data_IF_143503986876
#
_entry.id   IF_143503986876
#
_cell.length_a   1.000
_cell.length_b   1.000
_cell.length_c   1.000
_cell.angle_alpha   90.00
_cell.angle_beta   90.00
_cell.angle_gamma   90.00
#
_symmetry.space_group_name_H-M   'P 1'
#
loop_
_entity.id
_entity.type
_entity.pdbx_description
1 polymer ?
#
# COMPACT_ATOMS: atom_id res chain seq x y z
N UNK A 1 -55.04 33.41 22.56
CA UNK A 1 -53.74 32.35 22.98
C UNK A 1 -53.64 31.52 21.69
N UNK A 2 -54.51 30.85 21.18
CA UNK A 2 -53.92 29.52 20.11
C UNK A 2 -53.45 29.84 18.98
N UNK A 3 -53.68 31.47 18.41
CA UNK A 3 -52.91 31.81 17.29
C UNK A 3 -51.10 31.58 17.28
N UNK A 4 -50.96 32.17 18.39
CA UNK A 4 -49.46 32.56 18.90
C UNK A 4 -49.07 31.60 18.58
N UNK A 5 -50.00 30.02 19.92
CA UNK A 5 -49.29 28.94 19.89
C UNK A 5 -48.91 28.10 18.77
N UNK A 6 -49.90 28.34 17.78
CA UNK A 6 -49.65 28.05 16.41
C UNK A 6 -48.54 28.50 15.50
N UNK A 7 -48.29 29.40 15.95
CA UNK A 7 -46.85 30.19 15.28
C UNK A 7 -45.71 30.00 15.67
N UNK A 8 -45.19 29.36 17.04
CA UNK A 8 -44.38 29.04 17.97
C UNK A 8 -44.06 27.77 17.50
N UNK A 9 -45.23 26.72 17.11
CA UNK A 9 -45.01 25.80 17.38
C UNK A 9 -44.66 25.37 15.29
N UNK A 10 -45.02 26.15 14.66
CA UNK A 10 -44.51 26.51 13.38
C UNK A 10 -43.09 26.56 13.35
N UNK A 11 -42.86 28.19 14.06
CA UNK A 11 -41.30 28.11 13.95
C UNK A 11 -40.50 27.03 14.37
N UNK A 12 -40.84 26.42 16.03
CA UNK A 12 -40.05 25.84 16.01
C UNK A 12 -39.54 24.65 15.12
N UNK A 13 -40.71 24.05 14.88
CA UNK A 13 -40.83 22.99 13.56
C UNK A 13 -40.15 23.24 12.57
N UNK A 14 -40.33 24.43 12.06
CA UNK A 14 -39.04 24.89 10.70
C UNK A 14 -37.65 24.98 11.04
N UNK A 15 -37.34 25.46 12.28
CA UNK A 15 -35.99 25.49 12.71
C UNK A 15 -35.53 23.99 13.10
N UNK A 16 -36.18 23.45 13.54
CA UNK A 16 -36.09 21.63 13.33
C UNK A 16 -35.70 20.96 12.16
N UNK A 17 -36.45 21.36 10.94
CA UNK A 17 -36.21 20.60 9.74
C UNK A 17 -34.93 21.41 9.19
N UNK A 18 -34.86 22.95 9.62
CA UNK A 18 -33.81 23.34 8.88
C UNK A 18 -32.55 22.53 9.33
N UNK A 19 -32.32 23.11 10.54
CA UNK A 19 -31.04 21.13 10.90
C UNK A 19 -30.73 20.17 11.12
N UNK A 20 -32.01 19.59 10.77
CA UNK A 20 -32.13 18.00 9.85
C UNK A 20 -31.16 18.21 8.33
N UNK A 21 -32.14 19.35 7.74
CA UNK A 21 -31.46 19.40 6.17
C UNK A 21 -30.60 19.85 6.22
N UNK A 22 -30.06 20.88 6.93
CA UNK A 22 -28.34 21.21 6.75
C UNK A 22 -27.52 20.00 6.75
N UNK A 23 -28.15 19.11 8.00
CA UNK A 23 -27.12 17.79 8.35
C UNK A 23 -27.38 16.85 7.29
N UNK A 24 -28.32 16.82 6.82
CA UNK A 24 -28.15 16.28 5.53
C UNK A 24 -27.42 16.65 4.07
N UNK A 25 -27.82 17.42 4.00
CA UNK A 25 -26.76 18.06 2.76
C UNK A 25 -25.52 17.91 3.28
N UNK A 26 -24.96 18.36 4.61
CA UNK A 26 -23.94 17.79 4.83
C UNK A 26 -23.36 16.68 4.39
N UNK A 27 -24.22 15.61 4.77
CA UNK A 27 -24.26 14.27 4.63
C UNK A 27 -23.82 13.68 2.92
N UNK A 28 -24.64 14.37 2.33
CA UNK A 28 -24.73 14.29 0.73
C UNK A 28 -23.79 14.66 -0.11
N UNK A 29 -23.21 15.94 0.44
CA UNK A 29 -21.83 16.48 0.00
C UNK A 29 -20.46 15.45 0.36
N UNK A 30 -20.80 14.71 1.74
CA UNK A 30 -19.33 14.22 1.87
C UNK A 30 -19.68 13.12 1.01
N UNK A 31 -20.89 11.93 1.36
CA UNK A 31 -21.16 10.96 0.31
C UNK A 31 -20.67 11.08 -1.29
N UNK A 32 -21.61 12.15 -2.05
CA UNK A 32 -21.00 12.38 -3.33
C UNK A 32 -19.37 12.69 -3.45
N UNK A 33 -18.71 13.01 -2.82
CA UNK A 33 -17.56 13.29 -2.97
C UNK A 33 -16.51 12.15 -1.85
N UNK A 34 -16.99 11.23 -1.83
CA UNK A 34 -16.07 10.10 -1.42
C UNK A 34 -14.94 9.50 -1.92
N UNK A 35 -15.09 10.19 -3.66
CA UNK A 35 -13.88 9.44 -4.07
C UNK A 35 -12.76 10.51 -4.27
N UNK A 36 -13.11 11.43 -3.74
CA UNK A 36 -11.42 12.61 -3.37
C UNK A 36 -11.29 11.73 -1.54
N UNK A 37 -12.01 11.82 -0.82
CA UNK A 37 -11.60 11.37 0.48
C UNK A 37 -10.29 9.89 0.47
N UNK A 38 -10.95 8.95 -0.73
CA UNK A 38 -10.37 8.02 -0.87
C UNK A 38 -9.24 8.06 -1.17
N UNK A 39 -8.77 8.52 -2.46
CA UNK A 39 -8.05 9.12 -3.39
C UNK A 39 -6.53 10.10 -2.01
N UNK A 40 -7.13 11.39 -1.47
CA UNK A 40 -6.64 11.28 -0.40
C UNK A 40 -5.93 10.79 0.46
N UNK A 41 -6.38 9.39 0.84
CA UNK A 41 -6.45 8.95 1.80
C UNK A 41 -4.72 8.02 1.44
N UNK A 42 -4.99 7.47 0.28
CA UNK A 42 -4.48 6.88 -0.69
C UNK A 42 -3.25 7.80 -0.88
N UNK A 43 -3.00 8.53 -1.32
CA UNK A 43 -2.32 9.98 -1.42
C UNK A 43 -1.41 9.97 -0.52
N UNK A 44 -1.65 10.36 1.02
CA UNK A 44 -1.11 10.35 2.23
C UNK A 44 -0.57 9.10 2.58
N UNK A 45 -1.61 7.67 2.18
CA UNK A 45 0.04 6.47 2.48
C UNK A 45 0.63 6.27 2.05
N UNK A 46 0.99 6.68 0.24
CA UNK A 46 1.99 6.38 -0.41
C UNK A 46 2.92 7.62 -0.12
N UNK A 47 2.85 8.37 -0.01
CA UNK A 47 3.43 10.08 0.57
C UNK A 47 4.43 9.87 1.72
N UNK A 48 3.94 9.16 2.77
CA UNK A 48 4.51 8.70 4.04
C UNK A 48 5.46 8.15 3.99
N UNK A 49 5.75 6.79 4.02
CA UNK A 49 7.17 5.92 3.29
C UNK A 49 7.92 6.55 2.47
N UNK A 50 8.02 7.85 2.14
CA UNK A 50 8.71 8.71 1.18
C UNK A 50 9.59 9.57 2.52
N UNK A 51 8.97 9.66 3.65
CA UNK A 51 9.72 10.35 4.35
C UNK A 51 11.03 9.66 5.28
N UNK A 52 10.99 8.37 5.30
CA UNK A 52 11.62 7.78 5.98
C UNK A 52 12.64 7.78 5.86
N UNK A 53 13.69 7.89 4.36
CA UNK A 53 14.68 7.95 4.09
C UNK A 53 15.22 9.36 4.52
N UNK A 54 14.75 10.35 4.38
CA UNK A 54 14.63 11.87 4.16
C UNK A 54 14.71 11.82 6.17
N UNK A 55 14.26 11.58 6.66
CA UNK A 55 14.35 10.93 8.39
C UNK A 55 15.66 10.34 8.68
N UNK A 56 15.93 9.20 7.72
CA UNK A 56 17.11 8.62 8.47
C UNK A 56 18.39 9.69 7.69
N UNK A 57 18.12 10.54 6.82
CA UNK A 57 19.38 10.75 6.38
C UNK A 57 19.93 12.27 7.21
N UNK A 58 18.54 13.04 8.03
CA UNK A 58 19.02 13.89 8.68
C UNK A 58 19.37 12.93 10.40
N UNK A 59 19.63 11.43 10.40
CA UNK A 59 20.19 11.64 11.55
C UNK A 59 18.67 11.42 12.67
N UNK A 60 17.15 11.63 12.22
CA UNK A 60 16.11 11.68 12.53
C UNK A 60 15.50 10.26 12.83
N UNK A 61 16.47 9.06 13.49
CA UNK A 61 16.19 7.79 13.39
C UNK A 61 15.06 6.81 14.66
N UNK A 62 14.69 7.73 15.65
CA UNK A 62 13.57 7.53 16.13
C UNK A 62 12.19 7.42 15.19
N UNK A 63 11.82 8.80 14.75
CA UNK A 63 10.93 8.51 13.61
C UNK A 63 11.07 8.05 12.39
N UNK A 64 12.19 7.73 12.00
CA UNK A 64 11.70 7.12 10.31
C UNK A 64 12.05 5.89 10.96
N UNK A 65 11.96 5.05 12.10
CA UNK A 65 11.82 3.85 12.49
C UNK A 65 10.15 3.33 13.12
N UNK A 66 9.81 4.45 13.38
CA UNK A 66 8.74 4.31 13.37
C UNK A 66 7.39 4.16 11.90
N UNK A 67 7.54 4.89 11.19
CA UNK A 67 7.39 4.93 9.67
C UNK A 67 7.68 3.18 9.68
N UNK A 68 9.17 2.75 9.46
CA UNK A 68 9.14 1.57 9.00
C UNK A 68 9.02 0.50 9.55
N UNK A 69 8.27 1.19 11.15
CA UNK A 69 7.56 -0.14 11.95
C UNK A 69 6.12 -0.33 11.35
N UNK A 70 5.50 0.52 11.06
CA UNK A 70 4.00 0.89 10.70
C UNK A 70 3.65 -0.08 9.41
N UNK A 71 4.83 0.34 8.41
CA UNK A 71 4.85 -0.43 7.18
C UNK A 71 4.93 -1.76 7.43
N UNK A 72 5.87 -2.38 8.06
CA UNK A 72 6.29 -3.92 8.01
C UNK A 72 5.38 -5.04 8.09
N UNK A 73 3.89 -3.81 8.62
CA UNK A 73 2.83 -5.13 8.47
C UNK A 73 2.21 -5.28 7.20
N UNK A 74 2.52 -4.40 6.25
CA UNK A 74 2.03 -4.83 5.17
C UNK A 74 2.91 -4.86 3.56
N UNK A 75 4.17 -4.55 4.15
CA UNK A 75 5.57 -5.08 2.84
C UNK A 75 6.81 -4.95 3.80
N UNK A 76 6.99 -6.29 3.29
CA UNK A 76 8.57 -7.10 3.59
C UNK A 76 9.55 -5.99 4.18
N UNK A 77 9.44 -5.18 3.15
CA UNK A 77 10.57 -3.92 2.67
C UNK A 77 12.05 -4.66 2.51
N UNK A 78 11.92 -5.52 1.94
CA UNK A 78 13.10 -6.07 1.53
C UNK A 78 14.09 -5.08 0.65
N UNK A 79 15.58 -4.69 0.75
CA UNK A 79 16.50 -3.71 0.80
C UNK A 79 16.04 -3.93 -1.45
N UNK A 80 16.74 -4.99 -1.62
CA UNK A 80 16.44 -5.01 -3.07
C UNK A 80 15.18 -5.10 -3.64
N UNK A 81 14.23 -5.53 -2.78
CA UNK A 81 12.86 -4.37 -3.54
C UNK A 81 12.29 -3.21 -3.43
N UNK A 82 13.04 -2.47 -2.49
CA UNK A 82 12.60 -1.20 -2.00
C UNK A 82 13.27 -0.21 -3.31
N UNK A 83 12.69 1.49 -3.32
CA UNK A 83 13.39 2.05 -3.97
C UNK A 83 14.23 2.58 -2.96
N UNK A 84 15.28 3.63 -3.31
CA UNK A 84 16.44 3.81 -2.10
C UNK A 84 16.43 5.36 -2.74
N UNK A 85 16.53 6.48 -1.70
CA UNK A 85 16.71 7.57 -2.35
C UNK A 85 18.17 8.16 -1.11
N UNK A 86 18.91 9.16 -2.27
CA UNK A 86 20.36 9.45 -1.74
C UNK A 86 21.53 8.69 -1.69
N UNK A 87 21.52 8.00 -2.62
CA UNK A 87 22.06 6.64 -3.02
C UNK A 87 22.65 6.77 -4.14
N UNK A 88 23.85 5.72 -5.31
CA UNK A 88 24.22 5.61 -6.15
C UNK A 88 23.70 5.08 -7.52
N UNK A 89 22.16 4.35 -6.86
CA UNK A 89 21.50 4.04 -7.85
C UNK A 89 19.82 4.24 -6.54
N UNK A 90 18.58 3.95 -7.46
CA UNK A 90 17.73 4.15 -7.19
C UNK A 90 16.61 2.57 -6.88
N UNK A 91 17.27 2.20 -7.25
CA UNK A 91 17.16 0.33 -7.46
C UNK A 91 18.65 -0.59 -7.39
N UNK A 92 18.63 -1.70 -6.33
CA UNK A 92 20.10 -2.38 -6.16
C UNK A 92 18.53 -3.60 -6.33
N UNK A 93 18.90 -4.15 -7.52
CA UNK A 93 18.22 -5.09 -8.26
C UNK A 93 19.02 -6.48 -7.86
N UNK A 94 18.91 -7.78 -7.56
CA UNK A 94 19.59 -9.07 -6.97
C UNK A 94 20.21 -9.48 -8.19
N UNK A 95 21.43 -10.19 -8.05
CA UNK A 95 22.32 -10.52 -9.37
C UNK A 95 21.43 -11.30 -10.39
N UNK A 96 20.75 -12.70 -9.35
CA UNK A 96 20.13 -13.39 -10.04
C UNK A 96 18.33 -12.52 -11.04
N UNK A 97 18.52 -11.18 -10.54
CA UNK A 97 17.46 -10.62 -11.79
C UNK A 97 17.61 -10.15 -12.92
N UNK A 98 16.68 -11.01 -13.84
CA UNK A 98 16.69 -11.14 -15.27
C UNK A 98 16.35 -9.35 -15.33
N UNK A 99 16.97 -8.79 -16.36
CA UNK A 99 16.80 -7.54 -17.08
C UNK A 99 17.00 -6.34 -15.97
N UNK A 100 17.79 -6.82 -15.45
CA UNK A 100 18.39 -5.89 -14.32
C UNK A 100 18.75 -4.25 -14.95
N UNK A 101 19.53 -4.41 -16.40
CA UNK A 101 19.66 -3.57 -17.48
C UNK A 101 21.39 -3.22 -16.69
N UNK A 102 21.78 -1.84 -16.69
CA UNK A 102 22.70 -1.25 -16.25
C UNK A 102 22.88 -1.23 -14.65
N UNK A 103 22.01 -1.65 -14.18
CA UNK A 103 22.15 -1.87 -12.67
C UNK A 103 23.14 -2.43 -11.63
N UNK A 104 23.94 -2.20 -11.34
CA UNK A 104 24.91 -2.51 -10.10
C UNK A 104 24.11 -3.96 -8.97
N UNK A 105 24.51 -5.00 -9.13
CA UNK A 105 23.25 -5.78 -8.11
C UNK A 105 23.49 -5.71 -6.49
N UNK A 106 22.19 -5.80 -5.79
CA UNK A 106 22.27 -5.21 -4.43
C UNK A 106 23.61 -6.41 -3.51
N UNK A 107 23.87 -7.74 -3.98
CA UNK A 107 24.86 -8.80 -3.83
C UNK A 107 26.25 -7.73 -3.60
N UNK A 108 26.61 -6.48 -4.66
CA UNK A 108 27.89 -6.01 -4.78
C UNK A 108 27.97 -4.66 -3.82
N UNK A 109 26.95 -4.09 -3.56
CA UNK A 109 26.67 -3.19 -2.68
C UNK A 109 26.99 -3.53 -0.98
N UNK A 110 26.06 -4.42 -0.81
CA UNK A 110 26.03 -5.08 0.16
C UNK A 110 27.12 -6.06 0.50
N UNK A 111 28.19 -6.35 -0.01
CA UNK A 111 29.39 -6.84 0.16
C UNK A 111 30.04 -5.86 1.12
N UNK A 112 30.54 -4.82 0.37
CA UNK A 112 31.28 -3.36 0.97
C UNK A 112 30.41 -2.66 1.85
N UNK A 113 28.91 -2.80 2.45
CA UNK A 113 28.93 -2.30 3.46
C UNK A 113 28.89 -2.61 4.55
N UNK A 114 29.76 -1.89 4.86
CA UNK A 114 29.87 -2.80 7.06
C UNK A 114 28.49 -2.95 7.70
N UNK A 115 28.04 -2.08 7.30
CA UNK A 115 26.54 -1.85 8.34
C UNK A 115 25.74 -3.16 7.72
N UNK A 116 25.67 -3.33 6.52
CA UNK A 116 25.20 -4.65 5.97
C UNK A 116 25.40 -5.71 6.48
N UNK A 117 26.86 -6.04 6.34
CA UNK A 117 28.01 -7.07 6.96
C UNK A 117 27.58 -7.37 7.91
N UNK A 118 28.06 -6.01 9.01
CA UNK A 118 27.14 -6.66 10.48
C UNK A 118 25.71 -7.10 10.42
N UNK A 119 24.78 -6.19 10.42
CA UNK A 119 23.44 -6.55 9.94
C UNK A 119 23.40 -8.24 9.77
N UNK A 120 24.16 -8.71 8.69
CA UNK A 120 23.95 -10.04 8.16
C UNK A 120 24.68 -11.04 8.67
N UNK A 121 26.16 -10.63 10.09
CA UNK A 121 26.63 -11.15 10.72
C UNK A 121 26.14 -11.94 12.09
N UNK A 122 25.17 -10.66 12.02
CA UNK A 122 24.59 -10.85 13.28
C UNK A 122 23.14 -11.87 13.49
N UNK A 123 22.74 -12.00 12.11
CA UNK A 123 21.38 -12.66 11.57
C UNK A 123 21.96 -13.81 11.72
N UNK A 124 22.92 -14.49 10.82
CA UNK A 124 23.63 -15.61 10.34
C UNK A 124 24.14 -16.29 11.96
N UNK A 125 24.61 -15.65 13.17
CA UNK A 125 25.22 -16.13 14.27
C UNK A 125 24.17 -16.30 15.13
N UNK A 126 23.01 -15.67 15.00
CA UNK A 126 21.69 -15.92 15.97
C UNK A 126 20.67 -16.84 14.91
N UNK A 127 20.77 -17.46 13.82
CA UNK A 127 20.04 -18.43 12.77
C UNK A 127 21.06 -19.67 13.26
N UNK A 128 22.42 -19.73 13.51
CA UNK A 128 23.21 -21.02 13.94
C UNK A 128 22.67 -21.71 15.38
N UNK A 129 22.73 -20.20 16.37
CA UNK A 129 22.47 -20.60 17.66
C UNK A 129 21.00 -21.75 17.78
N UNK A 130 20.11 -20.76 17.38
CA UNK A 130 18.56 -21.35 17.21
C UNK A 130 19.09 -22.66 16.93
N UNK A 131 19.60 -23.30 15.46
CA UNK A 131 20.31 -24.33 15.49
C UNK A 131 21.11 -25.05 16.27
N UNK A 132 21.56 -24.75 17.19
CA UNK A 132 22.16 -25.51 18.37
C UNK A 132 23.92 -25.16 17.77
N UNK A 133 24.07 -24.53 16.50
CA UNK A 133 25.35 -24.83 16.05
C UNK A 133 26.24 -23.49 16.76
N UNK A 134 26.64 -23.59 18.36
CA UNK A 134 27.41 -22.59 18.85
C UNK A 134 28.76 -22.18 18.72
N UNK A 135 29.65 -22.84 18.82
CA UNK A 135 30.74 -22.87 18.69
C UNK A 135 31.16 -22.55 16.43
N UNK A 136 30.11 -22.57 15.62
CA UNK A 136 30.41 -22.19 14.22
C UNK A 136 29.36 -20.61 14.32
N UNK A 137 28.83 -20.46 14.98
CA UNK A 137 28.05 -19.23 15.40
C UNK A 137 29.37 -18.13 15.98
N UNK A 138 29.82 -18.39 16.97
CA UNK A 138 31.27 -17.65 17.51
C UNK A 138 32.26 -17.48 16.61
N UNK A 139 32.51 -18.23 16.07
CA UNK A 139 33.79 -18.22 14.61
C UNK A 139 32.84 -18.05 13.74
N UNK A 140 31.49 -17.48 13.03
CA UNK A 140 31.51 -17.09 11.73
C UNK A 140 31.76 -15.65 11.57
N UNK A 141 32.08 -15.60 10.33
CA UNK A 141 32.74 -14.29 9.59
C UNK A 141 32.27 -14.02 8.41
N UNK A 142 31.47 -13.01 8.20
CA UNK A 142 30.80 -12.50 6.84
C UNK A 142 31.60 -13.25 5.57
N UNK A 143 31.19 -13.78 4.41
CA UNK A 143 31.68 -14.50 3.32
C UNK A 143 30.58 -13.83 2.24
N UNK A 144 31.20 -12.67 1.22
CA UNK A 144 30.22 -12.56 0.50
C UNK A 144 29.42 -13.44 -0.37
N UNK A 145 30.41 -14.30 -0.98
CA UNK A 145 29.48 -15.33 -1.16
C UNK A 145 28.04 -15.83 -0.44
N UNK A 146 28.16 -15.62 0.35
CA UNK A 146 26.53 -16.36 1.48
C UNK A 146 25.23 -15.33 0.71
N UNK A 147 25.66 -13.95 0.27
CA UNK A 147 24.23 -13.14 -0.35
C UNK A 147 24.27 -14.34 -1.69
N UNK A 148 25.00 -15.21 -2.05
CA UNK A 148 24.06 -15.40 -3.80
C UNK A 148 22.33 -16.51 -3.15
N UNK A 149 22.54 -16.75 -2.16
CA UNK A 149 21.29 -17.75 -1.55
C UNK A 149 20.80 -17.07 -0.88
N UNK A 150 19.42 -16.95 -1.02
CA UNK A 150 18.02 -16.53 -0.44
C UNK A 150 17.75 -17.35 0.57
N UNK A 151 18.50 -17.07 1.78
CA UNK A 151 18.05 -18.18 3.00
C UNK A 151 17.35 -17.04 3.84
N UNK A 152 16.79 -17.66 5.09
CA UNK A 152 16.52 -16.71 5.87
C UNK A 152 17.44 -15.47 6.78
N UNK A 153 18.59 -16.04 6.56
CA UNK A 153 19.50 -14.92 7.07
C UNK A 153 19.40 -13.62 6.62
N UNK A 154 19.36 -14.01 5.02
CA UNK A 154 19.58 -12.54 3.94
C UNK A 154 18.13 -12.07 4.01
N UNK A 155 17.28 -12.94 4.10
CA UNK A 155 16.13 -12.35 4.20
C UNK A 155 15.86 -11.30 5.43
N UNK A 156 16.21 -11.63 6.70
CA UNK A 156 16.05 -11.04 7.94
C UNK A 156 16.97 -10.00 7.57
N UNK A 157 18.46 -10.16 7.40
CA UNK A 157 19.29 -8.69 6.88
C UNK A 157 18.41 -7.50 5.83
N UNK A 158 18.20 -8.39 4.72
CA UNK A 158 17.52 -7.22 3.76
C UNK A 158 16.50 -6.50 4.27
N UNK A 159 15.63 -6.95 4.92
CA UNK A 159 14.30 -6.64 5.94
C UNK A 159 15.03 -5.38 6.87
N UNK A 160 15.75 -5.88 8.03
CA UNK A 160 16.55 -4.94 8.92
C UNK A 160 17.44 -3.53 8.31
N UNK A 161 18.01 -3.59 7.09
CA UNK A 161 18.95 -3.09 6.63
C UNK A 161 18.38 -1.94 6.34
N UNK A 162 18.29 -0.48 6.91
CA UNK A 162 17.65 0.85 6.32
C UNK A 162 18.25 0.92 5.18
N UNK A 163 19.61 1.22 4.44
CA UNK A 163 20.18 1.76 4.21
C UNK A 163 21.69 2.63 4.80
N UNK A 164 22.53 3.11 3.85
CA UNK A 164 24.05 3.68 4.26
C UNK A 164 24.14 5.48 3.29
N UNK A 165 25.43 5.43 3.46
CA UNK A 165 25.86 6.41 2.51
C UNK A 165 26.24 6.87 0.96
N UNK A 166 26.20 5.13 0.66
CA UNK A 166 26.76 4.65 -0.75
C UNK A 166 25.36 4.50 -1.16
N UNK A 167 24.32 3.24 -0.65
CA UNK A 167 23.48 3.07 -1.08
C UNK A 167 22.19 3.69 -0.55
N UNK A 168 22.20 5.14 -0.11
CA UNK A 168 21.56 5.76 0.66
C UNK A 168 20.21 4.90 1.35
N UNK A 169 19.03 5.84 1.41
CA UNK A 169 18.17 5.05 2.58
C UNK A 169 16.52 4.32 1.76
N UNK A 170 16.49 3.28 1.99
CA UNK A 170 14.96 2.79 1.53
C UNK A 170 13.86 3.33 1.85
N UNK A 171 12.83 3.88 1.01
CA UNK A 171 11.87 3.63 1.15
C UNK A 171 10.96 2.67 1.82
N UNK A 172 10.36 2.78 2.90
CA UNK A 172 9.37 2.07 3.49
C UNK A 172 8.39 1.02 3.32
N UNK A 173 8.35 1.10 2.07
CA UNK A 173 7.40 0.03 1.25
C UNK A 173 8.29 -0.24 -0.38
N UNK A 174 7.90 -1.50 -0.53
CA UNK A 174 8.26 -2.24 -2.06
C UNK A 174 8.11 -1.69 -2.89
N UNK A 175 8.72 -1.24 -4.15
CA UNK A 175 8.69 -0.90 -5.68
C UNK A 175 7.42 -1.39 -5.77
N UNK A 176 6.18 -2.47 -5.94
CA UNK A 176 5.25 -3.12 -6.54
C UNK A 176 4.34 -2.21 -5.45
N UNK A 177 4.44 -2.41 -4.11
CA UNK A 177 3.31 -1.95 -3.45
C UNK A 177 3.18 -0.38 -3.82
N UNK A 178 3.81 0.57 -4.25
CA UNK A 178 4.09 1.91 -4.50
C UNK A 178 3.41 2.10 -5.66
N UNK A 179 3.52 1.43 -6.93
CA UNK A 179 2.72 1.05 -7.87
C UNK A 179 1.73 0.79 -8.13
N UNK A 180 1.27 -0.47 -6.93
CA UNK A 180 -0.15 -0.67 -6.76
C UNK A 180 -1.17 0.39 -6.43
N UNK A 181 -0.53 1.07 -5.63
CA UNK A 181 -1.23 2.22 -4.87
C UNK A 181 -1.04 3.79 -5.85
N UNK A 182 -0.11 3.93 -5.94
CA UNK A 182 0.41 5.00 -7.45
C UNK A 182 -1.19 4.71 -8.36
N UNK A 183 -0.92 3.50 -9.24
CA UNK A 183 -2.30 3.26 -9.96
C UNK A 183 -3.83 3.22 -9.31
N UNK A 184 -3.99 2.78 -8.08
CA UNK A 184 -5.44 2.94 -7.88
C UNK A 184 -5.37 4.60 -7.56
N UNK A 185 -4.56 5.59 -6.97
CA UNK A 185 -4.49 7.35 -6.53
C UNK A 185 -4.87 7.72 -8.32
N UNK A 186 -3.66 7.36 -9.27
CA UNK A 186 -3.86 7.37 -10.97
C UNK A 186 -5.92 7.17 -11.08
N UNK A 187 -5.58 5.86 -11.14
CA UNK A 187 -7.42 5.22 -11.77
C UNK A 187 -8.32 5.74 -11.03
N UNK A 188 -8.04 6.51 -9.43
CA UNK A 188 -9.01 7.49 -8.96
C UNK A 188 -9.45 8.22 -9.47
N UNK A 189 -8.33 9.44 -9.91
CA UNK A 189 -8.24 11.12 -10.11
C UNK A 189 -8.66 10.71 -11.79
N UNK A 190 -8.08 9.46 -12.10
CA UNK A 190 -9.26 9.49 -13.52
C UNK A 190 -10.63 9.01 -13.92
N UNK A 191 -10.67 8.31 -12.61
CA UNK A 191 -12.43 8.03 -12.38
C UNK A 191 -13.30 9.22 -12.30
N UNK A 192 -12.74 10.09 -11.40
CA UNK A 192 -13.65 11.09 -11.01
C UNK A 192 -14.34 12.04 -11.82
N UNK A 193 -13.69 12.39 -12.94
CA UNK A 193 -14.69 12.68 -13.72
C UNK A 193 -15.61 12.23 -15.23
N UNK A 194 -15.22 10.92 -14.80
CA UNK A 194 -15.84 9.59 -15.81
C UNK A 194 -17.44 9.14 -14.73
N UNK A 195 -17.49 9.32 -13.51
CA UNK A 195 -18.02 8.13 -12.54
C UNK A 195 -19.49 8.20 -12.98
N UNK A 196 -20.16 8.99 -13.24
CA UNK A 196 -21.58 8.94 -14.16
C UNK A 196 -21.71 7.64 -15.19
N UNK A 197 -20.46 7.23 -15.74
CA UNK A 197 -20.49 6.98 -17.04
C UNK A 197 -20.20 5.41 -17.20
N UNK A 198 -18.53 5.46 -16.37
CA UNK A 198 -17.93 4.21 -16.27
C UNK A 198 -19.08 2.90 -15.60
N UNK A 199 -19.39 2.23 -16.17
CA UNK A 199 -19.25 0.78 -15.57
C UNK A 199 -18.30 -0.38 -14.90
N UNK A 200 -18.49 -1.05 -14.04
CA UNK A 200 -17.52 -1.79 -13.37
C UNK A 200 -16.72 -2.78 -14.16
N UNK A 201 -15.57 -2.87 -13.72
CA UNK A 201 -14.79 -3.74 -15.14
C UNK A 201 -14.85 -5.18 -14.73
N UNK A 202 -15.67 -5.91 -15.62
CA UNK A 202 -16.03 -7.57 -15.87
C UNK A 202 -15.04 -8.10 -15.12
N UNK A 203 -14.83 -8.96 -14.48
CA UNK A 203 -14.53 -9.79 -13.24
C UNK A 203 -12.96 -10.73 -14.00
N UNK A 204 -13.77 -11.12 -15.43
CA UNK A 204 -12.41 -12.03 -15.65
C UNK A 204 -11.31 -11.14 -16.56
N UNK A 205 -11.93 -9.64 -16.68
CA UNK A 205 -10.88 -8.91 -17.56
C UNK A 205 -9.58 -8.33 -16.49
N UNK A 206 -10.18 -7.68 -15.08
CA UNK A 206 -9.82 -7.95 -13.82
C UNK A 206 -8.83 -8.41 -13.53
N UNK A 207 -9.18 -10.43 -13.61
CA UNK A 207 -8.80 -11.42 -13.70
C UNK A 207 -6.89 -11.61 -14.15
N UNK A 208 -7.91 -11.24 -15.75
CA UNK A 208 -6.81 -11.59 -16.48
C UNK A 208 -5.25 -10.12 -16.45
N UNK A 209 -5.86 -9.03 -16.24
CA UNK A 209 -4.96 -7.86 -17.35
C UNK A 209 -4.61 -7.55 -15.61
N UNK A 210 -5.47 -7.53 -14.26
CA UNK A 210 -4.65 -7.15 -13.16
C UNK A 210 -4.20 -8.13 -12.21
N UNK A 211 -4.95 -9.52 -12.33
CA UNK A 211 -4.59 -9.94 -11.58
C UNK A 211 -3.29 -11.50 -11.72
N UNK A 212 -3.18 -11.74 -12.47
CA UNK A 212 -2.77 -12.40 -13.55
C UNK A 212 -1.56 -12.22 -13.78
N UNK A 213 -0.91 -11.00 -14.21
CA UNK A 213 0.42 -10.84 -14.43
C UNK A 213 1.45 -10.39 -12.83
N UNK A 214 0.68 -10.31 -11.95
CA UNK A 214 1.27 -10.27 -10.66
C UNK A 214 1.34 -11.02 -9.59
N UNK A 215 0.18 -12.16 -10.14
CA UNK A 215 -0.11 -13.59 -9.18
C UNK A 215 1.03 -14.63 -9.74
N UNK A 216 1.38 -14.38 -11.30
CA UNK A 216 2.49 -15.47 -11.64
C UNK A 216 4.06 -14.83 -11.36
N UNK A 217 3.51 -13.63 -11.14
CA UNK A 217 5.14 -12.83 -11.19
C UNK A 217 5.32 -13.51 -9.13
N UNK A 218 4.52 -12.75 -8.57
CA UNK A 218 4.59 -13.37 -7.10
C UNK A 218 4.98 -14.86 -6.70
N UNK A 219 3.85 -15.63 -7.45
CA UNK A 219 3.83 -17.27 -7.25
C UNK A 219 5.40 -17.57 -7.94
N UNK A 220 5.28 -17.39 -9.00
CA UNK A 220 7.05 -17.82 -9.56
C UNK A 220 8.12 -17.74 -8.50
N UNK A 221 8.15 -16.39 -8.06
CA UNK A 221 8.74 -15.96 -7.04
C UNK A 221 9.18 -16.59 -5.48
N UNK A 222 7.81 -17.00 -5.12
CA UNK A 222 7.17 -17.64 -4.06
C UNK A 222 7.69 -19.41 -4.23
N UNK A 223 7.50 -19.69 -5.05
CA UNK A 223 7.96 -21.01 -5.42
C UNK A 223 9.63 -21.57 -5.82
N UNK A 224 10.45 -19.86 -6.02
CA UNK A 224 11.48 -20.29 -5.64
C UNK A 224 12.75 -19.70 -4.50
N UNK A 225 11.73 -19.80 -3.42
CA UNK A 225 12.31 -19.78 -2.21
C UNK A 225 12.10 -20.92 -1.95
N UNK A 226 13.14 -21.10 -0.78
CA UNK A 226 13.17 -22.65 -0.15
C UNK A 226 12.22 -23.10 0.36
N UNK A 227 10.95 -23.43 -0.32
CA UNK A 227 10.01 -24.68 -0.13
C UNK A 227 10.25 -25.84 0.20
N UNK A 228 10.51 -26.59 1.18
CA UNK A 228 11.12 -28.03 1.72
C UNK A 228 10.90 -28.84 0.48
N UNK A 229 9.75 -28.52 -0.08
CA UNK A 229 9.22 -29.63 -1.15
C UNK A 229 9.61 -29.83 -2.68
N UNK A 230 10.35 -28.15 -3.36
CA UNK A 230 10.17 -27.89 -4.60
C UNK A 230 11.97 -27.22 -4.86
N UNK A 231 12.08 -26.40 -4.29
CA UNK A 231 13.85 -25.61 -4.41
C UNK A 231 14.35 -26.86 -3.98
N UNK A 232 14.42 -27.62 -2.56
CA UNK A 232 15.36 -28.30 -2.01
C UNK A 232 15.57 -29.68 -3.00
N UNK A 233 15.06 -29.59 -3.97
CA UNK A 233 15.02 -30.86 -5.18
C UNK A 233 15.79 -30.33 -6.46
N UNK A 234 16.15 -28.69 -6.37
CA UNK A 234 16.55 -28.40 -7.43
C UNK A 234 15.43 -28.51 -8.90
N UNK A 235 14.04 -28.25 -8.48
CA UNK A 235 13.21 -28.49 -9.81
C UNK A 235 12.73 -26.80 -10.15
N UNK A 236 13.60 -26.04 -9.28
CA UNK A 236 13.03 -24.65 -9.76
C UNK A 236 14.29 -23.37 -9.06
N UNK A 237 14.76 -22.94 -9.92
CA UNK A 237 15.74 -22.09 -9.80
C UNK A 237 15.54 -20.60 -8.96
N UNK A 238 16.08 -20.35 -7.91
CA UNK A 238 16.20 -19.08 -7.22
C UNK A 238 15.80 -17.93 -8.20
N UNK A 239 14.24 -17.53 -8.65
CA UNK A 239 14.71 -15.93 -9.50
C UNK A 239 13.80 -15.17 -8.86
N UNK A 240 14.45 -13.88 -9.14
CA UNK A 240 13.94 -12.51 -8.60
C UNK A 240 13.83 -12.11 -9.87
N UNK A 241 13.04 -10.63 -9.79
CA UNK A 241 12.58 -10.02 -10.60
C UNK A 241 12.86 -8.65 -10.97
N UNK A 242 12.71 -8.17 -12.31
CA UNK A 242 13.34 -6.79 -12.19
C UNK A 242 12.65 -5.81 -12.14
N UNK A 243 13.27 -4.46 -11.36
CA UNK A 243 12.34 -3.24 -11.39
C UNK A 243 11.32 -2.84 -12.13
N UNK A 244 11.47 -2.83 -13.23
CA UNK A 244 10.61 -2.62 -14.49
C UNK A 244 9.21 -3.61 -14.35
N UNK A 245 9.55 -4.97 -14.11
CA UNK A 245 8.36 -5.54 -14.22
C UNK A 245 7.75 -5.60 -12.54
N UNK A 246 7.93 -5.00 -11.84
CA UNK A 246 7.29 -4.85 -10.47
C UNK A 246 6.82 -3.38 -10.96
N UNK A 247 7.51 -2.53 -11.23
CA UNK A 247 6.71 -0.94 -11.69
C UNK A 247 5.45 -1.54 -12.34
N UNK A 248 5.26 -2.26 -13.41
CA UNK A 248 3.92 -2.67 -14.29
C UNK A 248 3.45 -3.01 -13.88
N UNK A 249 3.34 -4.51 -13.40
CA UNK A 249 2.56 -5.75 -12.42
C UNK A 249 1.92 -4.72 -11.83
N UNK A 250 2.97 -3.95 -10.69
CA UNK A 250 1.95 -3.09 -9.83
C UNK A 250 1.01 -2.46 -9.91
N UNK A 251 1.41 -1.61 -10.96
CA UNK A 251 0.90 -0.14 -11.95
C UNK A 251 -0.47 -1.05 -12.60
N UNK A 252 -0.39 -1.87 -13.39
CA UNK A 252 -1.62 -2.71 -13.91
C UNK A 252 -2.75 -3.27 -12.88
N UNK A 253 -2.36 -3.77 -11.79
CA UNK A 253 -3.16 -4.21 -10.65
C UNK A 253 -3.64 -3.29 -10.09
N UNK A 254 -3.22 -1.91 -9.64
CA UNK A 254 -3.80 -1.21 -9.19
C UNK A 254 -4.63 -0.36 -9.61
N UNK A 255 -4.68 0.46 -11.12
CA UNK A 255 -5.46 0.97 -12.14
C UNK A 255 -6.52 -0.06 -12.43
N UNK A 256 -6.54 -1.60 -12.59
CA UNK A 256 -7.40 -2.84 -12.62
C UNK A 256 -8.57 -2.38 -11.62
N UNK A 257 -7.53 -2.62 -10.41
CA UNK A 257 -8.30 -2.33 -9.31
C UNK A 257 -9.23 -1.25 -8.77
N UNK A 258 -8.65 -0.04 -9.31
CA UNK A 258 -9.52 1.16 -9.32
C UNK A 258 -10.85 1.15 -10.38
N UNK A 259 -10.56 0.73 -11.58
CA UNK A 259 -11.74 0.61 -12.37
C UNK A 259 -12.80 -0.95 -11.85
N UNK A 260 -12.55 -1.90 -11.71
CA UNK A 260 -13.23 -2.89 -10.52
C UNK A 260 -13.83 -1.93 -9.11
N UNK A 261 -13.32 -1.51 -8.29
CA UNK A 261 -14.09 -1.11 -6.96
C UNK A 261 -14.63 0.20 -7.21
N UNK A 262 -14.19 0.95 -7.91
CA UNK A 262 -14.86 2.69 -7.77
C UNK A 262 -15.94 2.18 -8.15
N UNK A 263 -16.18 2.10 -9.45
CA UNK A 263 -17.73 1.54 -9.67
C UNK A 263 -18.70 1.20 -8.81
N UNK A 264 -18.29 0.60 -8.18
CA UNK A 264 -19.16 -0.13 -7.01
C UNK A 264 -19.55 0.43 -5.96
N UNK A 265 -18.31 1.23 -5.37
CA UNK A 265 -18.37 1.72 -4.17
C UNK A 265 -19.20 3.28 -4.78
N UNK A 266 -19.64 3.76 -5.76
CA UNK A 266 -20.19 4.55 -6.14
C UNK A 266 -21.28 4.32 -6.60
N UNK A 267 -21.75 3.02 -6.64
CA UNK A 267 -23.12 2.30 -6.50
C UNK A 267 -24.02 2.51 -5.51
N UNK A 268 -23.09 2.00 -4.35
CA UNK A 268 -22.98 2.28 -2.85
C UNK A 268 -23.42 3.50 -2.34
N UNK A 269 -22.80 4.09 -2.55
CA UNK A 269 -22.95 5.56 -2.29
C UNK A 269 -24.25 6.65 -2.79
N UNK A 270 -24.54 6.26 -4.16
CA UNK A 270 -25.89 6.29 -5.20
C UNK A 270 -27.13 6.12 -4.36
N UNK A 271 -27.11 4.83 -3.16
CA UNK A 271 -27.93 4.07 -2.93
C UNK A 271 -28.33 4.63 -1.84
N UNK A 272 -27.03 5.66 -1.33
CA UNK A 272 -27.02 6.07 0.20
C UNK A 272 -27.58 7.48 0.02
N UNK A 273 -26.97 7.95 -0.91
CA UNK A 273 -27.85 9.12 -1.44
C UNK A 273 -29.59 8.98 -1.40
N UNK A 274 -29.94 8.06 -2.48
CA UNK A 274 -31.14 8.02 -2.44
C UNK A 274 -31.84 7.54 -1.26
N UNK A 275 -31.52 6.82 -0.55
CA UNK A 275 -32.30 6.74 1.14
C UNK A 275 -32.48 8.21 1.88
N UNK A 276 -31.08 9.13 2.04
CA UNK A 276 -31.12 9.91 2.75
C UNK A 276 -32.05 11.22 2.10
N UNK A 277 -32.06 11.24 0.94
CA UNK A 277 -33.13 11.89 0.45
C UNK A 277 -34.88 11.45 0.56
N UNK A 278 -35.26 10.11 0.32
CA UNK A 278 -36.37 9.34 0.93
C UNK A 278 -36.31 9.63 1.98
N UNK A 279 -35.47 10.00 3.12
CA UNK A 279 -35.69 10.31 4.37
C UNK A 279 -36.53 11.69 4.30
N UNK A 280 -35.56 12.64 4.04
CA UNK A 280 -35.94 14.25 3.82
C UNK A 280 -37.40 14.06 3.07
N UNK A 281 -37.73 13.60 2.22
CA UNK A 281 -39.24 13.37 1.54
C UNK A 281 -40.06 13.72 2.75
N UNK A 282 -39.94 12.40 3.17
CA UNK A 282 -41.00 11.79 4.45
C UNK A 282 -41.16 12.78 5.55
N UNK A 283 -40.03 12.75 6.01
CA UNK A 283 -40.04 14.34 7.30
C UNK A 283 -41.16 15.72 6.38
N UNK A 284 -40.35 16.20 5.48
CA UNK A 284 -41.32 16.78 4.72
C UNK A 284 -42.75 17.12 4.95
N UNK A 285 -42.71 15.84 4.23
CA UNK A 285 -44.40 15.36 4.57
C UNK A 285 -45.08 15.50 5.75
N UNK A 286 -44.39 14.77 6.25
CA UNK A 286 -44.87 14.55 8.06
C UNK A 286 -45.34 16.16 8.38
N UNK A 287 -44.14 17.04 8.47
CA UNK A 287 -43.80 18.25 8.82
C UNK A 287 -44.98 18.93 8.59
N UNK A 288 -45.26 18.47 6.99
CA UNK A 288 -46.48 19.30 6.07
C UNK A 288 -47.75 19.02 6.93
N UNK A 289 -48.20 17.79 7.25
CA UNK A 289 -49.76 16.96 7.97
C UNK A 289 -49.29 17.33 9.07
N UNK A 290 -48.59 17.68 9.75
CA UNK A 290 -48.63 17.95 11.49
C UNK A 290 -49.39 19.57 11.13
N UNK A 291 -48.47 20.50 10.35
CA UNK A 291 -49.17 21.61 10.28
C UNK A 291 -50.72 22.00 9.86
N UNK A 292 -51.04 21.19 9.39
CA UNK A 292 -52.19 20.75 8.72
C UNK A 292 -53.30 20.44 10.09
N UNK A 293 -52.82 19.51 10.99
CA UNK A 293 -54.35 19.33 11.46
C UNK A 293 -53.99 20.53 13.24
N UNK A 294 -53.02 21.31 13.14
CA UNK A 294 -52.73 22.38 14.05
C UNK A 294 -53.58 23.53 13.09
#
# INVERSE_FOLDING_TARGET
MAKQSKQALQEKLAAQQNVLRRRAERKLRLINNWWVFVVGIFVVYIGLPFAAPTLMRVGATGPANAIYTGYSLTCHQFAFRSLFLYGDQAFYPRQVAEGKGNLTAFEVYAAKSQKFRNIYTDEKRDTLRREGHQAEAAAYVFNPDDLKTFDTTLQAAARRFRGDDEMGYKVAICQRDIMIYVGLVVGGIAYGPVRRRIRPCPLWLYLLLGVAPIALDGFSQLLSYPFPLISSKGLWEVRETAPAFRLLTGALFGLMSAWLAFPYLNMSAEESIRRIESDLDALDQEAQQLIKKV
#
